data_IF_265734350964
#
_entry.id   IF_265734350964
#
_cell.length_a   1.000
_cell.length_b   1.000
_cell.length_c   1.000
_cell.angle_alpha   90.00
_cell.angle_beta   90.00
_cell.angle_gamma   90.00
#
_symmetry.space_group_name_H-M   'P 1'
#
loop_
_entity.id
_entity.type
_entity.pdbx_description
1 polymer ?
#
# COMPACT_ATOMS: atom_id res chain seq x y z
N UNK A 1 -1.68 11.30 29.19
CA UNK A 1 -1.04 12.27 28.41
C UNK A 1 -0.01 11.70 27.67
N UNK A 2 0.86 11.25 26.90
CA UNK A 2 1.68 10.76 26.46
C UNK A 2 2.41 12.02 26.52
N UNK A 3 4.00 12.35 27.88
CA UNK A 3 4.65 13.18 27.51
C UNK A 3 6.23 12.68 26.44
N UNK A 4 6.62 13.91 25.31
CA UNK A 4 7.67 13.37 24.97
C UNK A 4 8.59 13.58 25.88
N UNK A 5 9.59 12.86 25.79
CA UNK A 5 10.93 12.28 27.12
C UNK A 5 11.81 11.81 25.91
N UNK A 6 13.04 13.04 26.33
CA UNK A 6 14.92 12.35 25.75
C UNK A 6 15.94 12.22 26.38
N UNK A 7 16.63 11.72 26.29
CA UNK A 7 17.63 11.79 26.77
C UNK A 7 17.68 11.26 27.97
N UNK A 8 16.72 10.47 28.63
CA UNK A 8 16.75 9.67 29.87
C UNK A 8 17.57 8.16 29.84
N UNK A 9 17.25 8.09 31.29
CA UNK A 9 18.27 6.40 31.16
C UNK A 9 17.16 5.67 31.75
N UNK A 10 17.13 4.50 30.93
CA UNK A 10 16.43 3.70 30.82
C UNK A 10 17.02 2.17 31.55
N UNK A 11 15.96 0.90 32.14
CA UNK A 11 16.58 -0.13 32.62
C UNK A 11 15.28 -1.30 33.01
N UNK A 12 15.58 -2.23 32.57
CA UNK A 12 14.48 -3.18 32.60
C UNK A 12 15.11 -4.39 33.97
N UNK A 13 13.89 -4.35 34.83
CA UNK A 13 14.22 -5.21 35.96
C UNK A 13 13.52 -5.78 36.67
N UNK A 14 12.97 -7.38 36.63
CA UNK A 14 12.16 -8.14 37.34
C UNK A 14 10.68 -7.81 36.80
N UNK A 15 10.69 -7.57 35.27
CA UNK A 15 9.02 -7.22 34.23
C UNK A 15 8.93 -6.17 34.66
N UNK A 16 9.93 -4.83 35.03
CA UNK A 16 9.50 -3.55 35.24
C UNK A 16 10.19 -2.63 34.75
N UNK A 17 9.79 -1.82 33.99
CA UNK A 17 10.96 -0.67 33.10
C UNK A 17 10.90 0.69 33.94
N UNK A 18 12.01 0.50 34.35
CA UNK A 18 12.32 1.97 34.90
C UNK A 18 13.04 2.76 34.13
N UNK A 19 12.62 4.24 34.11
CA UNK A 19 12.65 5.46 33.51
C UNK A 19 13.18 6.71 34.36
N UNK A 20 14.50 6.86 34.68
CA UNK A 20 15.18 8.18 35.33
C UNK A 20 15.08 9.57 34.31
N UNK A 21 15.34 10.52 35.09
CA UNK A 21 15.23 11.83 34.13
C UNK A 21 14.88 12.01 32.93
N UNK A 22 15.68 13.07 31.72
CA UNK A 22 15.58 13.08 30.53
C UNK A 22 15.06 14.70 30.45
N UNK A 23 14.23 14.82 29.21
CA UNK A 23 14.24 16.27 28.90
C UNK A 23 12.41 16.69 27.92
N UNK A 24 11.49 17.39 28.29
CA UNK A 24 10.19 16.97 28.06
C UNK A 24 10.08 17.94 26.06
N UNK A 25 11.08 19.15 26.13
CA UNK A 25 10.81 19.71 25.32
C UNK A 25 11.00 20.90 26.12
N UNK A 26 10.93 21.59 26.80
CA UNK A 26 10.48 22.62 28.17
C UNK A 26 11.89 22.91 29.33
N UNK A 27 12.06 21.56 30.32
CA UNK A 27 12.54 21.58 30.87
C UNK A 27 13.44 19.93 31.47
N UNK A 28 14.53 20.06 31.58
CA UNK A 28 14.62 18.56 32.17
C UNK A 28 14.02 17.96 33.43
N UNK A 29 13.49 17.07 33.24
CA UNK A 29 12.90 15.89 34.25
C UNK A 29 13.71 15.43 35.35
N UNK A 30 13.42 15.40 36.48
CA UNK A 30 13.75 14.64 37.26
C UNK A 30 13.34 13.61 38.54
N UNK A 31 12.28 12.98 37.18
CA UNK A 31 11.26 12.21 38.07
C UNK A 31 11.89 10.54 37.51
N UNK A 32 11.05 9.52 38.32
CA UNK A 32 11.88 8.37 38.21
C UNK A 32 9.80 7.65 38.08
N UNK A 33 10.05 7.25 36.85
CA UNK A 33 9.06 6.23 36.30
C UNK A 33 8.98 5.18 36.17
N UNK A 34 7.92 4.54 36.60
CA UNK A 34 8.01 2.33 36.69
C UNK A 34 7.00 2.40 36.11
N UNK A 35 7.27 1.42 34.74
CA UNK A 35 6.47 1.07 33.91
C UNK A 35 6.07 -0.80 34.77
N UNK A 36 5.03 -1.29 33.99
CA UNK A 36 4.64 -2.59 34.58
C UNK A 36 4.66 -3.60 33.26
N UNK A 37 5.71 -4.05 32.73
CA UNK A 37 5.36 -4.79 31.49
C UNK A 37 4.58 -6.05 31.05
N UNK A 38 3.95 -6.55 32.38
CA UNK A 38 2.78 -7.47 32.23
C UNK A 38 1.81 -7.17 32.96
N UNK A 39 1.58 -5.84 33.69
CA UNK A 39 0.21 -5.69 34.20
C UNK A 39 -0.13 -4.50 33.02
N UNK A 40 0.48 -3.25 32.37
CA UNK A 40 0.45 -2.58 31.75
C UNK A 40 0.65 -3.47 30.05
N UNK A 41 -0.66 -4.04 29.73
CA UNK A 41 -0.79 -4.25 28.27
C UNK A 41 -0.86 -3.34 27.38
N UNK A 42 0.72 -2.67 27.17
CA UNK A 42 0.56 -1.74 26.84
C UNK A 42 -0.53 -1.76 24.89
N UNK A 43 -1.50 -1.51 25.29
CA UNK A 43 -2.41 -1.26 24.31
C UNK A 43 -1.73 0.88 23.79
N UNK A 44 -0.62 0.62 23.21
CA UNK A 44 -1.07 1.97 22.70
C UNK A 44 -2.45 1.75 21.93
N UNK A 45 -3.47 2.09 21.37
CA UNK A 45 -4.12 2.56 20.15
C UNK A 45 -3.12 2.93 18.95
N UNK A 46 -2.86 1.18 18.67
CA UNK A 46 -1.94 1.49 17.38
C UNK A 46 -3.06 1.65 16.79
N UNK A 47 -3.26 3.11 16.02
CA UNK A 47 -3.85 2.97 14.63
C UNK A 47 -4.00 2.24 14.23
N UNK A 48 -5.34 1.67 13.29
CA UNK A 48 -5.73 1.01 12.16
C UNK A 48 -4.59 1.22 11.09
N UNK A 49 -3.88 0.27 10.39
CA UNK A 49 -3.13 0.43 8.98
C UNK A 49 -4.65 1.40 8.11
N UNK A 50 -4.03 2.21 7.29
CA UNK A 50 -4.46 2.95 6.64
C UNK A 50 -4.38 2.73 5.19
N UNK A 51 -3.01 2.01 5.08
CA UNK A 51 -2.08 1.27 3.83
C UNK A 51 -3.15 1.03 2.34
N UNK A 52 -3.93 0.54 2.56
CA UNK A 52 -4.98 -0.15 1.72
C UNK A 52 -5.96 1.41 1.35
N UNK A 53 -6.06 2.37 2.10
CA UNK A 53 -7.05 3.63 1.99
C UNK A 53 -6.31 4.62 1.25
N UNK A 54 -4.92 4.29 1.48
CA UNK A 54 -3.75 5.57 0.89
C UNK A 54 -3.35 5.00 -0.40
N UNK A 55 -3.21 3.99 -0.34
CA UNK A 55 -3.20 2.89 -2.50
C UNK A 55 -4.22 3.14 -3.12
N UNK A 56 -5.62 3.08 -2.41
CA UNK A 56 -6.73 3.58 -2.68
C UNK A 56 -6.65 4.64 -3.55
N UNK A 57 -6.36 5.83 -2.94
CA UNK A 57 -6.37 7.60 -3.58
C UNK A 57 -5.34 7.29 -4.58
N UNK A 58 -4.59 6.70 -4.64
CA UNK A 58 -3.36 7.11 -5.86
C UNK A 58 -4.58 6.57 -7.50
N UNK A 59 -5.43 6.04 -7.09
CA UNK A 59 -6.29 5.65 -8.08
C UNK A 59 -7.74 6.83 -8.54
N UNK A 60 -8.34 7.66 -7.70
CA UNK A 60 -9.53 8.29 -7.21
C UNK A 60 -9.22 9.85 -7.37
N UNK A 61 -7.76 10.44 -6.63
CA UNK A 61 -7.38 11.65 -6.73
C UNK A 61 -6.56 11.88 -7.47
N UNK A 62 -7.37 13.22 -8.32
CA UNK A 62 -6.16 13.92 -9.21
C UNK A 62 -4.86 14.76 -8.98
N UNK A 63 -4.58 14.44 -7.52
CA UNK A 63 -3.20 15.10 -6.97
C UNK A 63 -2.83 14.23 -6.90
N UNK A 64 -2.97 12.71 -6.42
CA UNK A 64 -2.53 11.70 -6.17
C UNK A 64 -1.40 11.40 -7.35
N UNK A 65 -2.78 11.86 -8.70
CA UNK A 65 -2.03 10.71 -10.20
C UNK A 65 -1.40 11.79 -10.59
N UNK A 66 -1.41 12.89 -10.72
CA UNK A 66 -0.36 13.51 -10.49
C UNK A 66 1.62 13.03 -10.76
N UNK A 67 1.33 12.04 -9.72
CA UNK A 67 2.76 11.24 -9.72
C UNK A 67 2.95 10.06 -10.54
N UNK A 68 1.44 9.74 -11.02
CA UNK A 68 1.92 8.82 -12.29
C UNK A 68 2.71 8.59 -13.45
N UNK A 69 3.47 7.45 -13.15
CA UNK A 69 4.98 7.53 -14.13
C UNK A 69 4.65 6.99 -15.64
N UNK A 70 3.27 6.03 -15.36
CA UNK A 70 2.80 5.57 -17.14
C UNK A 70 1.15 5.56 -17.00
N UNK A 71 0.72 5.58 -18.56
CA UNK A 71 -0.37 5.82 -19.01
C UNK A 71 -0.49 4.49 -19.49
N UNK A 72 -2.00 3.40 -19.85
CA UNK A 72 -2.06 2.99 -20.25
C UNK A 72 -3.74 3.19 -20.63
N UNK A 73 -3.34 3.26 -22.40
CA UNK A 73 -4.74 3.65 -23.12
C UNK A 73 -5.22 2.56 -23.41
N UNK A 74 -6.39 1.89 -23.19
CA UNK A 74 -7.68 1.13 -23.40
C UNK A 74 -8.88 1.89 -23.49
N UNK A 75 -9.46 1.56 -24.83
CA UNK A 75 -10.32 1.39 -25.46
C UNK A 75 -10.47 2.74 -25.78
N UNK A 76 -8.98 3.31 -26.15
CA UNK A 76 -9.11 5.03 -26.44
C UNK A 76 -8.74 6.16 -25.31
N UNK A 77 -9.00 5.10 -24.03
CA UNK A 77 -8.82 6.04 -23.05
C UNK A 77 -7.69 6.03 -22.50
N UNK A 78 -7.52 7.16 -21.75
CA UNK A 78 -5.74 7.68 -21.29
C UNK A 78 -6.69 7.29 -19.81
N UNK A 79 -5.53 5.62 -19.14
CA UNK A 79 -5.75 5.25 -17.69
C UNK A 79 -4.51 5.79 -16.92
N UNK A 80 -4.07 6.54 -16.27
CA UNK A 80 -2.83 6.93 -15.40
C UNK A 80 -2.53 5.87 -14.22
N UNK A 81 -1.33 5.66 -14.26
CA UNK A 81 -1.39 4.42 -13.17
C UNK A 81 0.34 4.63 -13.14
N UNK A 82 0.81 3.82 -11.86
CA UNK A 82 2.19 3.73 -11.36
C UNK A 82 3.16 2.52 -11.81
N UNK A 83 3.97 2.97 -12.23
CA UNK A 83 4.78 1.57 -13.16
C UNK A 83 5.56 0.47 -11.88
N UNK A 84 5.53 1.37 -10.32
CA UNK A 84 5.70 0.21 -9.30
C UNK A 84 4.46 -0.63 -9.00
N UNK A 85 3.15 -0.40 -9.21
CA UNK A 85 1.97 -1.00 -9.11
C UNK A 85 1.56 -1.97 -10.17
N UNK A 86 2.10 -1.75 -11.19
CA UNK A 86 1.69 -2.86 -12.55
C UNK A 86 2.96 -3.55 -12.10
N UNK A 87 4.01 -3.57 -11.86
CA UNK A 87 5.11 -4.71 -11.40
C UNK A 87 4.28 -6.14 -10.64
N UNK A 88 3.30 -5.77 -9.82
CA UNK A 88 2.53 -7.09 -8.88
C UNK A 88 2.46 -8.02 -10.09
N UNK A 89 1.89 -7.54 -11.51
CA UNK A 89 1.32 -8.23 -12.61
C UNK A 89 2.78 -8.91 -13.25
N UNK A 90 2.61 -10.12 -13.34
CA UNK A 90 3.87 -10.70 -14.31
C UNK A 90 4.21 -10.21 -15.66
N UNK A 91 2.53 -9.67 -16.36
CA UNK A 91 2.87 -9.25 -17.72
C UNK A 91 3.48 -7.92 -17.76
N UNK A 92 3.28 -7.04 -17.10
CA UNK A 92 3.59 -5.75 -17.02
C UNK A 92 5.32 -5.59 -16.38
N UNK A 93 5.06 -6.62 -15.17
CA UNK A 93 6.79 -6.79 -15.09
C UNK A 93 8.10 -6.84 -16.20
N UNK A 94 7.18 -8.33 -16.83
CA UNK A 94 8.22 -8.67 -17.81
C UNK A 94 8.20 -7.38 -19.16
N UNK A 95 6.88 -6.82 -19.54
CA UNK A 95 7.21 -5.94 -20.25
C UNK A 95 8.09 -4.70 -19.60
N UNK A 96 8.10 -3.89 -18.32
CA UNK A 96 8.65 -3.07 -17.83
C UNK A 96 10.21 -3.35 -17.35
N UNK A 97 10.45 -4.50 -17.44
CA UNK A 97 11.88 -5.05 -17.30
C UNK A 97 12.76 -5.28 -18.82
N UNK A 98 11.73 -5.53 -19.97
CA UNK A 98 12.18 -5.75 -21.06
C UNK A 98 13.42 -5.01 -21.59
N UNK A 99 14.00 -4.94 -22.56
CA UNK A 99 15.08 -4.24 -23.58
C UNK A 99 14.15 -3.55 -24.44
N UNK A 100 12.97 -3.61 -24.67
CA UNK A 100 11.97 -3.61 -25.66
C UNK A 100 11.41 -2.44 -25.34
N UNK A 101 11.00 -1.09 -26.66
CA UNK A 101 11.12 -0.33 -26.46
C UNK A 101 9.51 0.03 -25.64
N UNK A 102 8.81 -0.54 -25.53
CA UNK A 102 7.40 -0.34 -24.24
C UNK A 102 8.19 -0.49 -22.96
N UNK A 103 8.99 -0.72 -22.53
CA UNK A 103 9.70 -0.54 -20.92
C UNK A 103 10.19 1.17 -21.09
N UNK A 104 10.55 1.54 -22.36
CA UNK A 104 10.64 3.17 -22.18
C UNK A 104 10.02 4.11 -22.20
N UNK A 105 7.96 3.54 -22.85
CA UNK A 105 7.31 4.51 -22.76
C UNK A 105 6.27 4.87 -22.22
N UNK A 106 6.58 6.06 -22.10
CA UNK A 106 5.50 6.84 -21.17
C UNK A 106 3.64 6.36 -21.32
N UNK A 107 3.06 5.85 -22.38
CA UNK A 107 1.83 5.90 -23.38
C UNK A 107 2.12 4.15 -23.46
N UNK A 108 1.36 2.91 -22.84
CA UNK A 108 1.46 2.01 -23.77
C UNK A 108 -0.41 1.39 -24.04
N UNK A 109 -0.15 0.76 -25.20
CA UNK A 109 -1.89 0.91 -25.77
C UNK A 109 -2.09 -0.59 -25.78
N UNK A 110 -2.99 -0.95 -25.12
CA UNK A 110 -3.79 -2.42 -24.43
C UNK A 110 -5.33 -2.29 -25.35
N UNK A 111 -5.16 -3.18 -26.49
CA UNK A 111 -6.08 -3.61 -27.02
C UNK A 111 -7.09 -5.13 -26.63
N UNK A 112 -6.17 -5.84 -26.02
CA UNK A 112 -6.79 -6.53 -25.41
C UNK A 112 -7.95 -6.98 -24.37
N UNK A 113 -8.39 -5.97 -23.80
CA UNK A 113 -9.15 -5.58 -22.60
C UNK A 113 -10.08 -4.36 -22.95
N UNK A 114 -11.41 -4.31 -22.23
CA UNK A 114 -12.09 -3.37 -22.38
C UNK A 114 -11.91 -2.17 -20.83
N UNK A 115 -11.82 -0.85 -21.05
CA UNK A 115 -11.89 -0.03 -19.91
C UNK A 115 -12.34 -0.72 -18.54
N UNK A 116 -13.35 -0.84 -18.63
CA UNK A 116 -14.17 -1.61 -17.30
C UNK A 116 -13.21 -2.38 -16.61
N UNK A 117 -12.83 -3.49 -17.25
CA UNK A 117 -12.16 -4.71 -16.89
C UNK A 117 -10.56 -4.33 -16.34
N UNK A 118 -10.13 -3.65 -16.88
CA UNK A 118 -8.94 -2.64 -16.83
C UNK A 118 -9.04 -2.19 -15.13
N UNK A 119 -9.59 -1.59 -15.33
CA UNK A 119 -9.89 -0.67 -14.33
C UNK A 119 -10.30 -1.54 -13.06
N UNK A 120 -10.91 -3.02 -13.16
CA UNK A 120 -10.99 -3.72 -11.84
C UNK A 120 -9.80 -4.33 -11.63
N UNK A 121 -8.98 -4.85 -12.43
CA UNK A 121 -7.42 -5.50 -12.82
C UNK A 121 -6.59 -4.07 -12.03
N UNK A 122 -6.99 -3.22 -12.06
CA UNK A 122 -5.66 -1.92 -11.49
C UNK A 122 -6.25 -1.89 -9.98
N UNK A 123 -7.36 -1.79 -9.83
CA UNK A 123 -7.80 -1.73 -8.37
C UNK A 123 -7.70 -2.74 -7.48
N UNK A 124 -7.56 -4.45 -7.85
CA UNK A 124 -7.20 -5.50 -7.45
C UNK A 124 -5.30 -5.13 -7.12
N UNK A 125 -4.61 -4.62 -8.18
CA UNK A 125 -2.98 -4.12 -8.24
C UNK A 125 -2.67 -3.44 -7.23
N UNK A 126 -3.88 -2.27 -6.69
CA UNK A 126 -3.68 -1.61 -5.74
C UNK A 126 -4.08 -1.48 -4.25
N UNK A 127 -4.95 -2.52 -4.31
CA UNK A 127 -5.95 -2.83 -2.94
C UNK A 127 -5.78 -4.15 -2.55
N UNK A 128 -5.13 -4.80 -3.50
CA UNK A 128 -5.21 -6.78 -2.87
C UNK A 128 -7.11 -7.19 -3.48
N UNK A 129 -7.74 -5.87 -3.23
CA UNK A 129 -9.14 -6.25 -3.20
C UNK A 129 -10.17 -5.59 -4.73
N UNK A 130 -10.96 -6.56 -5.21
CA UNK A 130 -12.26 -5.88 -6.74
C UNK A 130 -13.41 -6.99 -6.26
N UNK A 131 -14.13 -6.05 -6.54
CA UNK A 131 -15.84 -6.37 -6.31
C UNK A 131 -15.90 -6.51 -8.10
N UNK A 132 -16.40 -7.94 -8.24
CA UNK A 132 -16.56 -8.30 -9.81
C UNK A 132 -18.32 -8.44 -9.45
N UNK A 133 -18.88 -8.03 -10.47
CA UNK A 133 -20.14 -8.05 -10.64
C UNK A 133 -20.13 -9.41 -11.36
N UNK A 134 -21.38 -10.34 -11.48
CA UNK A 134 -21.34 -11.74 -12.06
C UNK A 134 -21.65 -11.63 -13.55
N UNK A 135 -22.10 -10.35 -14.23
CA UNK A 135 -21.85 -10.07 -15.95
C UNK A 135 -20.50 -9.96 -16.55
N UNK A 136 -19.48 -9.17 -15.52
CA UNK A 136 -18.00 -9.32 -15.89
C UNK A 136 -17.36 -10.38 -15.70
N UNK A 137 -17.96 -10.91 -14.61
CA UNK A 137 -16.50 -12.14 -14.48
C UNK A 137 -15.65 -13.24 -15.07
N UNK A 138 -16.80 -13.43 -16.53
CA UNK A 138 -15.84 -14.12 -17.19
C UNK A 138 -14.77 -13.26 -18.25
N UNK A 139 -15.08 -12.37 -18.53
CA UNK A 139 -14.11 -11.19 -18.90
C UNK A 139 -12.80 -10.71 -18.28
N UNK A 140 -13.18 -10.18 -16.74
CA UNK A 140 -12.23 -10.40 -15.91
C UNK A 140 -11.40 -11.30 -15.92
N UNK A 141 -11.75 -12.66 -15.93
CA UNK A 141 -11.38 -13.96 -15.76
C UNK A 141 -10.23 -14.46 -17.19
N UNK A 142 -10.52 -13.90 -18.02
CA UNK A 142 -9.82 -13.90 -19.55
C UNK A 142 -8.66 -12.39 -19.57
N UNK A 143 -9.42 -11.89 -18.75
CA UNK A 143 -7.92 -10.67 -18.50
C UNK A 143 -7.15 -10.85 -17.64
N UNK A 144 -7.41 -11.69 -16.67
CA UNK A 144 -6.66 -12.31 -15.50
C UNK A 144 -5.91 -12.82 -15.72
N UNK A 145 -5.94 -14.08 -16.72
CA UNK A 145 -5.45 -14.61 -17.68
C UNK A 145 -4.21 -14.13 -18.83
N UNK A 146 -4.44 -13.54 -19.12
CA UNK A 146 -3.86 -12.84 -20.21
C UNK A 146 -2.47 -11.90 -19.02
N UNK A 147 -3.18 -11.55 -17.98
CA UNK A 147 -1.81 -11.16 -17.00
C UNK A 147 -1.52 -11.46 -16.31
N UNK A 148 -1.69 -13.07 -16.11
CA UNK A 148 -0.81 -13.91 -15.72
C UNK A 148 -1.30 -13.44 -14.29
N UNK A 149 -2.29 -13.17 -13.80
CA UNK A 149 -2.53 -12.44 -12.13
C UNK A 149 -2.89 -13.88 -11.71
N UNK A 150 -2.13 -14.53 -10.93
CA UNK A 150 -2.86 -15.67 -10.03
C UNK A 150 -4.03 -15.66 -9.50
N UNK A 151 -5.19 -16.90 -9.15
CA UNK A 151 -5.84 -16.84 -8.83
C UNK A 151 -6.29 -16.17 -6.77
N UNK A 152 -6.84 -14.96 -6.91
CA UNK A 152 -6.74 -14.57 -5.40
C UNK A 152 -6.90 -16.09 -4.96
N UNK A 153 -6.07 -16.13 -3.54
CA UNK A 153 -6.29 -17.16 -2.93
C UNK A 153 -7.66 -17.61 -2.23
N UNK A 154 -8.66 -18.30 -2.69
CA UNK A 154 -9.53 -18.79 -2.45
C UNK A 154 -9.35 -19.09 -0.76
N UNK A 155 -9.80 -18.26 0.06
CA UNK A 155 -9.83 -19.14 1.58
C UNK A 155 -10.51 -20.54 1.73
N UNK A 156 -9.75 -21.59 1.39
CA UNK A 156 -10.46 -22.69 1.29
C UNK A 156 -9.59 -23.95 2.42
#
# INVERSE_FOLDING_TARGET
MAVHRFCHVGAIHKGFLYIFGGYDGSSRLNDFVKYDLAADNIHADIPPSTILSDLRSFLDDEDCLSFADMTIMVEGVNVRCHKVMLMRCPYFEAMLLSDMAESSQSVVHLATVRHAIFTAVLEYLYTDNVVIPLDSAMELFVAADCFQIPPAASDV
#
